data_IF_737807229928
#
_entry.id   IF_737807229928
#
_cell.length_a   1.000
_cell.length_b   1.000
_cell.length_c   1.000
_cell.angle_alpha   90.00
_cell.angle_beta   90.00
_cell.angle_gamma   90.00
#
_symmetry.space_group_name_H-M   'P 1'
#
loop_
_entity.id
_entity.type
_entity.pdbx_description
1 polymer ?
#
# COMPACT_ATOMS: atom_id res chain seq x y z
N UNK A 1 11.15 -1.07 -3.54
CA UNK A 1 10.67 -2.67 -3.39
C UNK A 1 9.82 -2.68 -1.95
N UNK A 2 8.59 -2.47 -2.23
CA UNK A 2 7.70 -2.93 -1.04
C UNK A 2 7.10 -4.28 -0.79
N UNK A 3 6.95 -4.58 0.89
CA UNK A 3 6.75 -5.98 1.12
C UNK A 3 5.35 -5.59 1.63
N UNK A 4 4.05 -6.20 1.04
CA UNK A 4 2.79 -6.67 1.90
C UNK A 4 2.50 -7.58 2.69
N UNK A 5 2.37 -7.59 3.75
CA UNK A 5 1.62 -9.01 4.30
C UNK A 5 0.42 -8.62 4.04
N UNK A 6 -0.32 -10.22 3.86
CA UNK A 6 -1.50 -10.61 3.66
C UNK A 6 -2.29 -10.30 4.86
N UNK A 7 -3.38 -10.17 5.43
CA UNK A 7 -3.81 -9.58 6.71
C UNK A 7 -4.60 -10.78 6.67
N UNK A 8 -4.70 -11.59 7.22
CA UNK A 8 -5.58 -13.18 8.05
C UNK A 8 -6.13 -12.59 9.33
N UNK A 9 -7.33 -12.29 9.64
CA UNK A 9 -7.79 -11.53 10.59
C UNK A 9 -8.25 -13.03 11.41
N UNK A 10 -7.27 -12.81 12.22
CA UNK A 10 -7.41 -14.13 13.63
C UNK A 10 -8.56 -13.83 14.97
N UNK A 11 -9.20 -13.87 14.72
CA UNK A 11 -10.34 -14.01 15.64
C UNK A 11 -10.35 -15.01 16.58
N UNK A 12 -8.98 -15.06 18.04
CA UNK A 12 -9.37 -16.13 18.43
C UNK A 12 -9.25 -15.68 20.05
N UNK A 13 -11.00 -16.18 20.58
CA UNK A 13 -11.58 -16.53 21.46
C UNK A 13 -10.81 -17.66 22.14
N UNK A 14 -10.28 -17.12 23.31
CA UNK A 14 -9.97 -17.95 24.34
C UNK A 14 -9.65 -17.83 25.68
N UNK A 15 -11.01 -17.78 26.32
CA UNK A 15 -11.37 -17.95 27.65
C UNK A 15 -10.81 -19.61 28.31
N UNK A 16 -10.07 -19.51 29.27
CA UNK A 16 -9.23 -20.29 30.27
C UNK A 16 -9.67 -20.55 31.34
N UNK A 17 -10.68 -20.81 32.33
CA UNK A 17 -10.63 -21.09 33.65
C UNK A 17 -9.06 -22.62 34.29
N UNK A 18 -8.87 -21.72 34.64
CA UNK A 18 -7.88 -23.34 35.33
C UNK A 18 -8.45 -23.78 36.31
N UNK A 19 -8.73 -25.12 36.55
CA UNK A 19 -8.52 -25.70 37.54
C UNK A 19 -7.67 -26.73 37.26
N UNK A 20 -6.64 -26.87 38.28
CA UNK A 20 -5.70 -27.82 38.63
C UNK A 20 -6.34 -29.40 38.79
N UNK A 21 -5.82 -30.90 38.99
CA UNK A 21 -4.70 -31.39 39.12
C UNK A 21 -4.28 -32.88 38.66
N UNK A 22 -3.27 -33.59 38.31
CA UNK A 22 -3.35 -35.01 38.60
C UNK A 22 -1.20 -34.89 38.34
N UNK A 23 -1.22 -35.75 39.02
CA UNK A 23 0.52 -35.80 39.22
C UNK A 23 0.93 -37.47 38.61
N UNK A 24 1.47 -37.31 37.29
CA UNK A 24 2.04 -38.91 37.03
C UNK A 24 3.14 -38.71 36.06
N UNK A 25 4.19 -39.19 36.41
CA UNK A 25 5.47 -39.44 36.76
C UNK A 25 5.52 -39.70 35.25
N UNK A 26 5.50 -39.47 33.90
CA UNK A 26 6.34 -39.98 32.41
C UNK A 26 7.47 -39.03 32.16
N UNK A 27 8.60 -39.18 31.65
CA UNK A 27 9.85 -39.10 31.26
C UNK A 27 9.47 -38.11 29.98
N UNK A 28 9.66 -36.84 30.18
CA UNK A 28 9.42 -36.31 28.42
C UNK A 28 10.40 -36.04 28.20
N UNK A 29 10.61 -36.88 26.86
CA UNK A 29 10.84 -36.69 25.83
C UNK A 29 11.21 -35.11 25.30
N UNK A 30 12.71 -33.98 25.10
CA UNK A 30 12.30 -33.16 24.74
C UNK A 30 11.57 -33.04 23.64
N UNK A 31 10.30 -32.88 22.98
CA UNK A 31 9.84 -32.24 21.74
C UNK A 31 10.25 -31.14 21.20
N UNK A 32 11.27 -31.76 19.95
CA UNK A 32 11.95 -30.88 18.99
C UNK A 32 11.02 -30.16 18.35
N UNK A 33 11.24 -28.72 19.09
CA UNK A 33 10.28 -27.66 18.66
C UNK A 33 10.89 -26.71 17.18
N UNK A 34 12.43 -27.67 16.88
CA UNK A 34 12.76 -26.60 15.99
C UNK A 34 12.80 -26.87 14.61
N UNK A 35 11.38 -27.49 14.55
CA UNK A 35 10.70 -27.74 13.18
C UNK A 35 9.27 -27.01 12.98
N UNK A 36 9.07 -26.14 14.07
CA UNK A 36 7.64 -25.39 13.55
C UNK A 36 8.41 -24.05 12.91
N UNK A 37 8.44 -24.25 11.47
CA UNK A 37 8.05 -23.80 10.42
C UNK A 37 6.99 -22.96 10.72
N UNK A 38 7.09 -21.71 11.45
CA UNK A 38 5.59 -21.11 11.26
C UNK A 38 5.39 -21.05 9.04
N UNK A 39 4.11 -21.11 8.69
CA UNK A 39 3.72 -21.05 7.22
C UNK A 39 4.61 -19.38 7.31
N UNK A 40 5.58 -19.54 6.82
CA UNK A 40 6.03 -18.11 5.96
C UNK A 40 4.57 -17.41 5.61
N UNK A 41 4.05 -16.30 6.42
CA UNK A 41 3.23 -15.89 5.78
C UNK A 41 3.43 -15.12 4.61
N UNK A 42 3.09 -15.31 3.36
CA UNK A 42 3.38 -15.23 2.06
C UNK A 42 3.39 -13.81 1.89
N UNK A 43 4.59 -13.14 2.06
CA UNK A 43 4.81 -11.94 1.58
C UNK A 43 4.91 -11.40 0.26
N UNK A 44 3.72 -11.15 -0.34
CA UNK A 44 3.36 -10.25 -1.41
C UNK A 44 5.00 -9.00 -1.49
N UNK A 45 5.48 -8.91 -3.17
CA UNK A 45 6.46 -8.05 -3.27
C UNK A 45 5.66 -7.30 -4.55
N UNK A 46 6.30 -5.63 -3.61
CA UNK A 46 5.39 -4.80 -4.98
C UNK A 46 6.57 -3.53 -5.37
N UNK A 47 6.42 -3.54 -6.94
CA UNK A 47 6.97 -2.55 -7.50
C UNK A 47 6.25 -1.46 -8.04
N UNK A 48 6.63 0.00 -7.29
CA UNK A 48 6.20 0.90 -7.52
C UNK A 48 6.62 2.04 -8.70
N UNK A 49 6.04 2.52 -9.86
CA UNK A 49 7.08 3.34 -10.53
C UNK A 49 6.52 4.52 -10.81
N UNK A 50 6.90 6.03 -10.70
CA UNK A 50 5.89 7.19 -11.00
C UNK A 50 7.00 7.57 -11.87
N UNK A 51 5.78 8.01 -12.81
CA UNK A 51 6.59 8.67 -14.20
C UNK A 51 6.10 9.82 -14.16
N UNK A 52 6.40 10.37 -14.67
CA UNK A 52 5.44 12.34 -15.00
C UNK A 52 4.73 11.79 -16.78
N UNK A 53 3.51 12.42 -16.92
CA UNK A 53 2.90 12.17 -18.08
C UNK A 53 2.97 13.60 -18.68
N UNK A 54 3.64 13.69 -19.76
CA UNK A 54 3.71 15.05 -20.56
C UNK A 54 2.13 15.40 -21.10
N UNK A 55 1.40 14.80 -21.26
CA UNK A 55 0.16 15.05 -22.06
C UNK A 55 -0.74 14.91 -20.72
N UNK A 56 -0.77 14.45 -19.57
CA UNK A 56 -1.59 14.83 -18.57
C UNK A 56 -1.02 16.08 -17.67
N UNK A 57 0.20 16.09 -17.67
CA UNK A 57 0.70 17.41 -16.68
C UNK A 57 0.30 16.73 -15.08
N UNK A 58 0.91 15.63 -15.03
CA UNK A 58 0.69 14.63 -13.53
C UNK A 58 1.76 13.69 -13.59
N UNK A 59 2.18 13.56 -12.29
CA UNK A 59 2.98 11.97 -11.92
C UNK A 59 2.02 10.97 -12.33
N UNK A 60 2.17 9.95 -12.87
CA UNK A 60 1.27 8.36 -12.92
C UNK A 60 1.91 7.65 -12.05
N UNK A 61 1.11 6.44 -11.49
CA UNK A 61 1.98 5.34 -10.59
C UNK A 61 1.61 4.37 -11.58
N UNK A 62 2.44 3.74 -11.81
CA UNK A 62 2.46 2.47 -12.55
C UNK A 62 2.98 1.34 -11.42
N UNK A 63 2.51 0.22 -11.29
CA UNK A 63 3.04 -0.80 -10.20
C UNK A 63 2.81 -1.86 -10.78
N UNK A 64 3.85 -3.08 -10.01
CA UNK A 64 3.73 -4.27 -10.46
C UNK A 64 3.70 -5.31 -9.35
N UNK A 65 2.95 -6.54 -9.32
CA UNK A 65 3.51 -7.51 -7.91
C UNK A 65 4.02 -8.78 -8.04
N UNK A 66 4.31 -9.55 -7.40
CA UNK A 66 4.88 -10.65 -7.11
C UNK A 66 4.46 -11.55 -6.37
N UNK A 67 4.52 -12.77 -6.28
CA UNK A 67 4.83 -13.60 -5.31
C UNK A 67 6.02 -14.10 -4.57
N UNK A 68 5.80 -14.30 -3.53
CA UNK A 68 7.52 -14.88 -2.74
C UNK A 68 8.14 -15.42 -3.41
N UNK A 69 7.71 -16.12 -4.45
CA UNK A 69 8.72 -16.87 -5.17
C UNK A 69 9.22 -16.45 -6.38
N UNK A 70 8.55 -15.33 -6.35
CA UNK A 70 8.57 -14.17 -7.54
C UNK A 70 7.50 -13.84 -9.40
N UNK A 71 6.93 -15.14 -9.19
CA UNK A 71 5.34 -15.13 -10.19
C UNK A 71 4.44 -13.91 -9.93
N UNK A 72 4.20 -13.42 -10.83
CA UNK A 72 3.10 -12.26 -11.35
C UNK A 72 2.00 -12.48 -10.63
N UNK A 73 1.65 -11.37 -9.46
CA UNK A 73 0.20 -11.38 -8.79
C UNK A 73 -0.86 -10.89 -9.99
N UNK A 74 -1.35 -11.37 -10.10
CA UNK A 74 -3.05 -11.40 -10.83
C UNK A 74 -3.69 -9.91 -9.74
N UNK A 75 -4.53 -9.40 -10.93
CA UNK A 75 -5.61 -7.74 -10.14
C UNK A 75 -5.99 -8.61 -8.99
N UNK A 76 -6.85 -10.17 -9.12
CA UNK A 76 -7.76 -9.93 -8.11
C UNK A 76 -7.35 -10.53 -6.70
N UNK A 77 -5.72 -10.75 -6.94
CA UNK A 77 -5.46 -11.27 -5.31
C UNK A 77 -4.69 -9.79 -5.28
N UNK A 78 -4.26 -8.69 -5.85
CA UNK A 78 -3.70 -8.08 -5.21
C UNK A 78 -4.97 -7.13 -4.42
N UNK A 79 -5.94 -7.26 -5.28
CA UNK A 79 -7.38 -6.57 -4.10
C UNK A 79 -7.29 -7.18 -2.62
N UNK A 80 -6.97 -8.46 -2.11
CA UNK A 80 -7.57 -8.76 -1.01
C UNK A 80 -5.98 -8.28 -0.28
N UNK A 81 -5.12 -7.80 -0.76
CA UNK A 81 -4.10 -6.84 -0.24
C UNK A 81 -3.84 -5.51 0.30
N UNK A 82 -5.00 -5.12 -0.55
CA UNK A 82 -5.52 -3.67 -0.79
C UNK A 82 -6.64 -3.75 0.83
N UNK A 83 -6.37 -2.20 1.73
CA UNK A 83 -7.35 -1.85 2.84
C UNK A 83 -8.82 -2.12 2.07
N UNK A 84 -9.58 -3.00 3.12
CA UNK A 84 -11.07 -3.07 2.81
C UNK A 84 -11.93 -1.40 2.11
N UNK A 85 -11.42 -0.34 2.40
CA UNK A 85 -12.16 0.58 2.27
C UNK A 85 -11.50 1.09 0.54
N UNK A 86 -9.94 0.74 -0.19
CA UNK A 86 -9.95 0.93 -1.41
C UNK A 86 -10.84 0.44 -2.54
N UNK A 87 -11.48 -0.87 -2.24
CA UNK A 87 -12.42 -1.61 -3.01
C UNK A 87 -13.77 -0.26 -3.50
N UNK A 88 -13.84 0.20 -2.27
CA UNK A 88 -15.23 1.14 -2.17
C UNK A 88 -14.62 2.39 -2.56
N UNK A 89 -13.23 2.73 -2.38
CA UNK A 89 -12.62 4.27 -2.61
C UNK A 89 -12.27 4.44 -4.73
N UNK A 90 -11.89 2.83 -5.15
CA UNK A 90 -12.10 2.64 -6.41
C UNK A 90 -13.13 2.51 -7.19
N UNK A 91 -14.67 2.01 -6.62
CA UNK A 91 -16.14 2.16 -7.27
C UNK A 91 -16.62 3.01 -7.32
N UNK A 92 -16.52 4.00 -6.26
CA UNK A 92 -16.99 5.29 -5.99
C UNK A 92 -16.25 6.69 -6.66
N UNK A 93 -15.09 6.44 -6.67
CA UNK A 93 -14.08 7.15 -7.45
C UNK A 93 -13.91 7.38 -8.92
N UNK A 94 -14.23 8.66 -9.58
CA UNK A 94 -14.45 8.39 -11.10
C UNK A 94 -12.85 8.69 -11.48
N UNK A 95 -11.87 9.05 -10.70
CA UNK A 95 -10.49 9.37 -10.86
C UNK A 95 -9.47 8.07 -10.39
N UNK A 96 -9.75 7.10 -9.73
CA UNK A 96 -9.09 5.91 -9.00
C UNK A 96 -8.81 4.59 -10.20
N UNK A 97 -9.23 4.60 -11.46
CA UNK A 97 -9.26 3.41 -12.28
C UNK A 97 -7.74 3.14 -12.66
N UNK A 98 -7.70 2.03 -12.83
CA UNK A 98 -6.46 0.82 -12.93
C UNK A 98 -6.94 0.07 -14.39
N UNK A 99 -5.98 0.57 -15.01
CA UNK A 99 -5.54 0.09 -16.54
C UNK A 99 -4.62 -0.77 -16.04
N UNK A 100 -4.29 -1.90 -17.61
CA UNK A 100 -3.11 -2.60 -17.73
C UNK A 100 -2.70 -1.82 -19.04
N UNK A 101 -1.01 -1.44 -18.92
CA UNK A 101 -0.78 -0.64 -19.97
C UNK A 101 1.08 -0.96 -19.72
N UNK A 102 1.40 -0.31 -20.91
CA UNK A 102 3.17 -0.83 -21.45
C UNK A 102 3.46 -0.56 -20.44
N UNK A 103 4.50 -0.15 -19.81
CA UNK A 103 5.34 0.63 -19.15
C UNK A 103 6.39 1.39 -19.98
N UNK A 104 6.58 2.66 -19.80
CA UNK A 104 7.03 3.75 -20.78
C UNK A 104 8.45 3.72 -21.77
N UNK A 105 9.10 2.79 -20.08
CA UNK A 105 10.58 2.59 -20.29
C UNK A 105 11.34 1.29 -20.30
N UNK A 106 10.23 0.27 -20.31
CA UNK A 106 10.87 -1.30 -19.56
C UNK A 106 9.84 -2.19 -20.25
N UNK A 107 8.95 -1.52 -21.56
CA UNK A 107 8.43 -2.77 -22.64
C UNK A 107 8.13 -4.24 -22.27
N UNK A 108 7.54 -3.50 -21.44
CA UNK A 108 6.30 -4.93 -20.50
C UNK A 108 5.23 -4.38 -19.87
N UNK A 109 4.61 -5.42 -19.81
CA UNK A 109 2.82 -4.57 -19.16
C UNK A 109 3.03 -4.66 -17.73
N UNK A 110 2.16 -3.32 -17.19
CA UNK A 110 1.88 -3.00 -15.90
C UNK A 110 0.98 -2.62 -15.36
N UNK A 111 0.36 -2.46 -13.93
CA UNK A 111 -0.80 -1.57 -13.65
C UNK A 111 -0.28 -0.26 -13.72
N UNK A 112 -1.44 0.42 -14.08
CA UNK A 112 -0.99 1.99 -14.28
C UNK A 112 -2.54 2.72 -13.71
N UNK A 113 -2.03 3.24 -12.90
CA UNK A 113 -3.55 4.21 -12.24
C UNK A 113 -3.47 5.69 -13.28
N UNK A 114 -4.98 5.36 -13.94
CA UNK A 114 -4.87 6.19 -14.98
C UNK A 114 -5.50 7.53 -14.35
N UNK A 115 -4.07 8.68 -15.46
CA UNK A 115 -3.87 10.00 -14.81
C UNK A 115 -5.25 11.24 -14.84
N UNK A 116 -6.51 10.60 -16.20
CA UNK A 116 -7.46 11.53 -16.22
C UNK A 116 -7.90 12.72 -15.00
N UNK A 117 -8.21 12.20 -13.83
CA UNK A 117 -8.64 12.90 -12.33
C UNK A 117 -7.74 13.34 -12.24
N UNK A 118 -6.56 13.40 -11.92
CA UNK A 118 -5.29 13.51 -11.22
C UNK A 118 -5.51 15.30 -11.28
N UNK A 119 -5.20 15.97 -12.52
CA UNK A 119 -5.04 17.26 -12.44
C UNK A 119 -6.58 17.83 -11.78
N UNK A 120 -7.78 17.45 -11.65
CA UNK A 120 -8.77 18.27 -11.52
C UNK A 120 -8.60 18.23 -9.84
N UNK A 121 -8.69 16.94 -9.62
CA UNK A 121 -8.38 16.79 -8.21
C UNK A 121 -7.50 17.52 -7.44
N UNK A 122 -6.33 17.57 -7.54
CA UNK A 122 -5.01 18.05 -7.15
C UNK A 122 -5.43 19.88 -7.18
N UNK A 123 -6.13 20.44 -8.08
CA UNK A 123 -6.44 21.54 -8.16
C UNK A 123 -7.34 21.69 -7.22
N UNK A 124 -8.67 21.44 -7.02
CA UNK A 124 -9.76 21.34 -6.27
C UNK A 124 -8.80 21.63 -5.03
N UNK A 125 -8.13 20.59 -4.09
CA UNK A 125 -6.74 20.36 -3.14
C UNK A 125 -6.08 21.82 -2.41
N UNK A 126 -5.99 22.52 -3.70
CA UNK A 126 -5.15 23.69 -3.54
C UNK A 126 -6.21 24.92 -3.77
N UNK A 127 -7.15 24.66 -4.73
CA UNK A 127 -8.31 26.31 -4.60
C UNK A 127 -8.74 26.90 -3.74
N UNK A 128 -8.29 27.13 -2.57
CA UNK A 128 -8.41 27.24 -1.05
C UNK A 128 -7.25 28.29 -0.69
N UNK A 129 -6.52 28.23 -0.98
CA UNK A 129 -5.03 28.13 -0.27
C UNK A 129 -4.11 29.60 -1.11
N UNK A 130 -4.28 30.81 -0.77
CA UNK A 130 -3.46 31.62 -0.77
C UNK A 130 -2.40 31.93 -0.32
N UNK A 131 -1.89 30.86 0.02
CA UNK A 131 -0.46 31.52 1.19
C UNK A 131 0.78 30.70 0.36
N UNK A 132 0.28 29.97 -0.54
CA UNK A 132 1.57 29.52 -1.64
C UNK A 132 1.91 29.98 -2.28
N UNK A 133 2.11 31.55 -2.04
CA UNK A 133 3.05 32.32 -2.94
C UNK A 133 4.72 31.99 -2.39
N UNK A 134 4.96 31.15 -1.75
CA UNK A 134 6.40 30.39 -2.31
C UNK A 134 6.64 29.43 -2.57
N UNK A 135 7.46 29.74 -3.79
CA UNK A 135 7.43 28.52 -5.12
C UNK A 135 8.16 27.77 -4.83
N UNK A 136 8.79 27.43 -3.68
CA UNK A 136 9.44 25.89 -3.28
C UNK A 136 8.89 25.15 -2.63
N UNK A 137 8.39 25.39 -1.76
CA UNK A 137 6.90 24.42 -1.08
C UNK A 137 5.97 23.88 -2.06
N UNK A 138 5.43 24.64 -3.34
CA UNK A 138 4.39 23.89 -3.93
C UNK A 138 4.58 22.88 -4.57
N UNK A 139 5.99 22.16 -4.96
CA UNK A 139 5.92 20.81 -5.47
C UNK A 139 6.18 19.90 -4.44
N UNK A 140 6.44 20.13 -3.18
CA UNK A 140 6.60 19.19 -1.94
C UNK A 140 5.03 18.32 -1.72
N UNK A 141 4.32 20.02 -1.47
CA UNK A 141 3.16 19.80 -0.39
C UNK A 141 2.42 19.32 -1.93
N UNK A 142 2.21 19.52 -3.63
CA UNK A 142 1.74 18.48 -4.52
C UNK A 142 2.18 17.33 -4.15
N UNK A 143 3.36 16.61 -4.08
CA UNK A 143 3.53 15.36 -4.07
C UNK A 143 3.53 14.46 -2.96
N UNK A 144 3.16 15.42 -1.87
CA UNK A 144 2.64 14.92 -0.23
C UNK A 144 1.49 14.53 -0.82
N UNK A 145 0.58 15.58 -1.19
CA UNK A 145 -1.36 15.83 -1.09
C UNK A 145 -1.35 14.45 -1.94
N UNK A 146 -1.05 14.58 -3.58
CA UNK A 146 -0.77 13.49 -4.64
C UNK A 146 -0.72 11.93 -3.91
N UNK A 147 0.55 11.44 -3.15
CA UNK A 147 0.74 10.73 -2.19
C UNK A 147 -0.22 10.05 -1.50
N UNK A 148 -0.63 11.07 -0.36
CA UNK A 148 -1.48 10.70 0.60
C UNK A 148 -2.81 9.89 0.03
N UNK A 149 -3.34 10.57 -1.05
CA UNK A 149 -4.55 9.83 -1.82
C UNK A 149 -4.30 8.62 -2.72
N UNK A 150 -3.18 8.57 -3.61
CA UNK A 150 -2.84 7.85 -4.51
C UNK A 150 -2.35 6.21 -3.35
N UNK A 151 -1.88 6.63 -2.02
CA UNK A 151 -1.45 5.39 -0.96
C UNK A 151 -2.55 4.91 -0.54
N UNK A 152 -3.90 5.38 -0.84
CA UNK A 152 -4.84 4.91 -0.15
C UNK A 152 -5.94 3.64 -1.24
N UNK A 153 -5.80 4.13 -2.19
CA UNK A 153 -6.20 3.99 -3.62
C UNK A 153 -5.61 1.70 -3.89
N UNK A 154 -3.86 2.04 -3.70
CA UNK A 154 -2.66 0.98 -3.97
C UNK A 154 -2.31 0.21 -2.30
N UNK A 155 -2.92 0.81 -1.46
CA UNK A 155 -3.02 0.23 -0.08
C UNK A 155 -0.72 0.46 0.23
N UNK A 156 -0.24 1.58 0.11
CA UNK A 156 0.84 2.23 -0.03
C UNK A 156 0.69 2.75 1.61
N UNK A 157 1.70 2.10 2.87
CA UNK A 157 1.48 3.26 3.75
C UNK A 157 2.77 4.24 3.54
N UNK A 158 1.92 5.55 3.47
CA UNK A 158 3.11 7.13 3.60
C UNK A 158 4.12 6.49 4.76
N UNK A 159 5.30 6.58 4.97
CA UNK A 159 6.17 6.91 6.08
C UNK A 159 5.77 8.40 6.57
N UNK A 160 5.37 8.09 7.63
CA UNK A 160 5.55 9.41 8.64
C UNK A 160 6.22 10.66 8.06
N UNK A 161 7.58 10.36 7.93
CA UNK A 161 8.50 10.87 8.13
C UNK A 161 8.63 12.02 6.62
N UNK A 162 7.69 11.34 5.72
CA UNK A 162 7.41 11.85 4.59
C UNK A 162 6.65 13.73 5.25
N UNK A 163 5.58 13.44 5.85
CA UNK A 163 4.77 14.37 6.49
C UNK A 163 5.43 15.58 7.24
N UNK A 164 6.85 15.09 8.30
CA UNK A 164 7.54 16.13 9.11
C UNK A 164 8.22 17.39 8.42
N UNK A 165 8.65 16.89 7.05
CA UNK A 165 9.02 18.04 6.45
C UNK A 165 7.85 19.03 6.15
N UNK A 166 6.74 18.77 5.82
CA UNK A 166 5.71 19.83 5.98
C UNK A 166 5.43 20.20 6.96
N UNK A 167 5.30 19.87 8.32
CA UNK A 167 5.40 20.26 9.59
C UNK A 167 6.10 21.29 10.23
N UNK A 168 7.09 20.79 9.98
CA UNK A 168 8.52 21.45 10.15
C UNK A 168 8.76 22.79 9.95
N UNK A 169 8.42 23.29 9.16
CA UNK A 169 8.94 24.28 8.02
C UNK A 169 7.50 25.58 8.16
N UNK A 170 6.59 25.09 8.77
CA UNK A 170 5.55 25.52 8.56
C UNK A 170 5.81 26.67 10.17
N UNK A 171 7.02 26.45 11.31
CA UNK A 171 6.97 27.02 12.68
C UNK A 171 7.82 28.00 12.79
#
# INVERSE_FOLDING_TARGET
MCHIKSSEEEESDRSLTWKEESNISQREEPFDNAALVCPEHEVNQYDFHIVYSATYRVPVLYFRSYHGDGQLLPFDEIEKDLPGHSAKLRSESKWTFISHEEHPYLNRPWYKLHPCGTSDWMKLLFNGDSSLNKKDFVIEQYLVSWFSAIGLVVGLKMPLEMLDTVVSNNS
#
